data_IF_522113648633
#
_entry.id   IF_522113648633
#
_cell.length_a   1.000
_cell.length_b   1.000
_cell.length_c   1.000
_cell.angle_alpha   90.00
_cell.angle_beta   90.00
_cell.angle_gamma   90.00
#
_symmetry.space_group_name_H-M   'P 1'
#
loop_
_entity.id
_entity.type
_entity.pdbx_description
1 polymer ?
#
# COMPACT_ATOMS: atom_id res chain seq x y z
N UNK A 1 -5.00 -0.69 -7.83
CA UNK A 1 -4.08 -1.68 -7.86
C UNK A 1 -4.84 -2.75 -6.53
N UNK A 2 -5.12 -4.05 -7.42
CA UNK A 2 -5.21 -5.29 -5.92
C UNK A 2 -4.14 -5.69 -4.77
N UNK A 3 -4.19 -6.04 -3.72
CA UNK A 3 -3.01 -6.07 -3.09
C UNK A 3 -2.18 -7.37 -3.59
N UNK A 4 -1.07 -7.06 -3.43
CA UNK A 4 0.44 -7.61 -3.57
C UNK A 4 0.20 -8.99 -3.14
N UNK A 5 0.31 -10.31 -4.50
CA UNK A 5 0.67 -11.78 -4.02
C UNK A 5 2.00 -12.27 -3.42
N UNK A 6 1.67 -12.82 -2.19
CA UNK A 6 3.01 -13.54 -1.76
C UNK A 6 3.66 -14.93 -2.75
N UNK A 7 4.69 -15.21 -3.07
CA UNK A 7 5.73 -15.51 -3.44
C UNK A 7 6.95 -16.64 -2.31
N UNK A 8 7.17 -17.69 -3.25
CA UNK A 8 8.51 -18.04 -3.11
C UNK A 8 9.10 -19.43 -3.92
N UNK A 9 10.21 -19.26 -4.23
CA UNK A 9 10.75 -20.27 -5.20
C UNK A 9 11.71 -21.58 -4.77
N UNK A 10 11.10 -22.26 -5.83
CA UNK A 10 12.59 -23.36 -5.42
C UNK A 10 13.07 -23.68 -6.59
N UNK A 11 14.68 -23.42 -6.19
CA UNK A 11 15.64 -23.59 -7.80
C UNK A 11 16.04 -24.92 -7.56
N UNK A 12 16.13 -25.93 -8.30
CA UNK A 12 16.47 -27.17 -8.87
C UNK A 12 17.86 -27.32 -9.40
N UNK A 13 18.52 -27.97 -8.38
CA UNK A 13 20.59 -28.27 -8.58
C UNK A 13 20.24 -29.60 -8.19
N UNK A 14 20.45 -30.40 -9.51
CA UNK A 14 20.82 -32.30 -9.42
C UNK A 14 19.51 -32.80 -8.41
N UNK A 15 17.92 -32.37 -8.61
CA UNK A 15 17.49 -32.88 -7.44
C UNK A 15 17.73 -34.53 -8.00
N UNK A 16 17.45 -35.47 -7.17
CA UNK A 16 17.59 -37.05 -7.08
C UNK A 16 16.21 -37.54 -7.10
N UNK A 17 15.74 -38.96 -7.22
CA UNK A 17 14.64 -39.28 -6.77
C UNK A 17 14.38 -39.39 -5.50
N UNK A 18 13.15 -39.55 -4.97
CA UNK A 18 12.70 -39.69 -3.74
C UNK A 18 12.95 -37.73 -2.87
N UNK A 19 13.89 -37.20 -3.83
CA UNK A 19 13.41 -35.62 -2.98
C UNK A 19 12.24 -35.24 -3.25
N UNK A 20 11.55 -34.36 -2.57
CA UNK A 20 10.79 -33.96 -1.75
C UNK A 20 10.56 -32.29 -2.13
N UNK A 21 9.02 -31.64 -3.20
CA UNK A 21 8.78 -30.52 -2.40
C UNK A 21 7.04 -30.36 -1.58
N UNK A 22 7.53 -29.55 -0.53
CA UNK A 22 5.62 -29.53 -0.05
C UNK A 22 5.51 -28.28 -0.20
N UNK A 23 4.23 -27.96 -1.34
CA UNK A 23 4.03 -26.45 -1.40
C UNK A 23 2.16 -26.55 -0.85
N UNK A 24 2.55 -25.61 0.19
CA UNK A 24 0.76 -25.09 0.63
C UNK A 24 0.44 -26.77 1.34
N UNK A 25 1.12 -27.60 1.96
CA UNK A 25 0.77 -28.81 2.12
C UNK A 25 0.50 -29.74 1.54
N UNK A 26 0.88 -29.65 -0.10
CA UNK A 26 0.77 -30.35 -0.72
C UNK A 26 2.12 -31.34 -1.01
N UNK A 27 2.19 -32.14 -0.84
CA UNK A 27 3.80 -33.08 -1.20
C UNK A 27 3.88 -33.46 -2.95
N UNK A 28 5.15 -33.45 -3.39
CA UNK A 28 5.26 -33.18 -4.56
C UNK A 28 6.75 -34.29 -4.82
N UNK A 29 6.82 -35.55 -5.17
CA UNK A 29 7.58 -36.28 -5.33
C UNK A 29 8.54 -36.30 -6.58
N UNK A 30 10.10 -36.62 -6.38
CA UNK A 30 10.94 -36.21 -7.64
C UNK A 30 10.62 -37.89 -7.90
N UNK A 31 10.87 -37.85 -9.55
CA UNK A 31 11.13 -39.33 -9.87
C UNK A 31 11.95 -39.35 -11.13
N UNK A 32 12.38 -40.82 -11.23
CA UNK A 32 13.06 -40.73 -12.33
C UNK A 32 12.07 -41.40 -13.94
N UNK A 33 12.61 -41.07 -14.82
CA UNK A 33 11.26 -41.50 -15.80
C UNK A 33 10.04 -40.18 -15.83
N UNK A 34 8.72 -40.63 -16.72
CA UNK A 34 8.09 -39.58 -16.96
C UNK A 34 6.64 -39.75 -15.63
N UNK A 35 6.39 -38.85 -14.85
CA UNK A 35 5.71 -38.50 -13.80
C UNK A 35 4.43 -39.44 -13.72
N UNK A 36 4.13 -40.10 -13.45
CA UNK A 36 2.32 -40.85 -13.61
C UNK A 36 1.04 -39.47 -13.24
N UNK A 37 1.09 -38.47 -12.12
CA UNK A 37 0.33 -37.76 -11.93
C UNK A 37 0.83 -36.86 -11.05
N UNK A 38 0.11 -35.77 -11.18
CA UNK A 38 0.26 -34.78 -10.64
C UNK A 38 1.05 -34.05 -9.04
N UNK A 39 1.30 -35.53 -8.49
CA UNK A 39 1.78 -35.60 -7.03
C UNK A 39 3.75 -35.67 -6.94
N UNK A 40 3.81 -35.87 -8.24
CA UNK A 40 5.36 -36.21 -8.89
C UNK A 40 5.87 -35.01 -9.88
N UNK A 41 7.19 -35.12 -9.67
CA UNK A 41 7.64 -34.03 -11.15
C UNK A 41 8.73 -35.07 -11.60
N UNK A 42 9.32 -35.25 -12.63
CA UNK A 42 10.20 -35.58 -13.43
C UNK A 42 11.72 -35.06 -13.02
N UNK A 43 12.75 -35.58 -12.73
CA UNK A 43 14.14 -34.76 -12.83
C UNK A 43 15.15 -35.65 -13.55
N UNK A 44 14.26 -35.81 -14.59
CA UNK A 44 15.10 -36.25 -15.91
C UNK A 44 15.58 -35.22 -17.06
N UNK A 45 16.96 -35.82 -17.34
CA UNK A 45 17.37 -34.21 -18.76
C UNK A 45 18.40 -33.06 -17.74
N UNK A 46 17.77 -32.33 -17.05
CA UNK A 46 18.21 -31.25 -16.70
C UNK A 46 17.25 -30.56 -15.61
N UNK A 47 18.22 -30.28 -14.95
CA UNK A 47 17.68 -28.94 -13.35
C UNK A 47 16.57 -28.31 -14.39
N UNK A 48 16.92 -27.52 -15.92
CA UNK A 48 15.43 -26.70 -16.39
C UNK A 48 14.65 -27.29 -16.86
N UNK A 49 14.33 -29.00 -17.22
CA UNK A 49 13.52 -29.44 -17.63
C UNK A 49 12.48 -30.16 -16.10
N UNK A 50 13.48 -30.41 -14.96
CA UNK A 50 12.51 -30.30 -13.58
C UNK A 50 12.22 -29.23 -13.27
N UNK A 51 12.73 -27.97 -13.34
CA UNK A 51 12.08 -26.86 -12.96
C UNK A 51 10.59 -26.61 -13.80
N UNK A 52 10.70 -27.09 -14.93
CA UNK A 52 9.25 -27.05 -15.73
C UNK A 52 8.32 -28.22 -15.62
N UNK A 53 8.82 -29.20 -15.23
CA UNK A 53 8.20 -30.11 -14.73
C UNK A 53 7.21 -30.20 -13.30
N UNK A 54 8.29 -29.55 -12.55
CA UNK A 54 7.88 -29.36 -11.27
C UNK A 54 6.52 -27.98 -10.96
N UNK A 55 6.62 -27.26 -11.97
CA UNK A 55 6.24 -25.96 -11.95
C UNK A 55 4.38 -26.52 -12.97
N UNK A 56 4.98 -27.47 -14.01
CA UNK A 56 3.61 -27.71 -14.50
C UNK A 56 2.98 -28.90 -13.34
N UNK A 57 3.91 -29.97 -12.64
CA UNK A 57 2.82 -30.48 -11.58
C UNK A 57 1.96 -29.97 -10.83
N UNK A 58 2.24 -28.63 -10.49
CA UNK A 58 1.52 -27.35 -9.46
C UNK A 58 0.79 -27.27 -10.23
N UNK A 59 0.63 -26.78 -10.93
CA UNK A 59 -0.44 -25.93 -11.97
C UNK A 59 -1.67 -26.93 -12.55
N UNK A 60 -1.01 -28.30 -12.29
CA UNK A 60 -2.26 -29.68 -12.89
C UNK A 60 -2.54 -30.39 -11.92
N UNK A 61 -2.31 -29.84 -10.81
CA UNK A 61 -2.63 -30.10 -9.60
C UNK A 61 -3.73 -29.89 -9.18
N UNK A 62 -4.93 -31.34 -8.72
CA UNK A 62 -6.66 -30.71 -8.48
C UNK A 62 -6.99 -31.10 -7.26
N UNK A 63 -5.87 -31.27 -6.34
CA UNK A 63 -5.99 -31.19 -4.86
C UNK A 63 -5.99 -30.04 -4.04
N UNK A 64 -6.53 -29.46 -3.38
CA UNK A 64 -6.65 -27.86 -2.46
C UNK A 64 -5.64 -28.31 -1.33
N UNK A 65 -4.83 -27.34 -1.60
CA UNK A 65 -3.69 -27.22 -0.25
C UNK A 65 -5.14 -26.01 0.83
N UNK A 66 -3.59 -25.61 1.75
CA UNK A 66 -3.84 -25.66 3.33
C UNK A 66 -3.90 -24.17 3.35
N UNK A 67 -4.16 -23.12 2.11
CA UNK A 67 -4.21 -21.89 2.06
C UNK A 67 -4.45 -21.46 1.06
N UNK A 68 -5.69 -21.13 -0.08
CA UNK A 68 -5.53 -20.32 -1.40
C UNK A 68 -5.05 -21.62 -2.69
N UNK A 69 -5.27 -21.13 -3.39
CA UNK A 69 -4.50 -21.91 -4.20
C UNK A 69 -3.55 -21.13 -5.30
N UNK A 70 -2.57 -21.74 -5.42
CA UNK A 70 -0.80 -21.05 -6.14
C UNK A 70 -0.69 -21.45 -7.77
N UNK A 71 -0.09 -20.83 -8.22
CA UNK A 71 0.04 -21.04 -9.53
C UNK A 71 2.18 -20.94 -9.99
N UNK A 72 2.30 -22.14 -10.64
CA UNK A 72 3.87 -21.77 -10.61
C UNK A 72 4.14 -21.63 -11.95
N UNK A 73 5.71 -21.20 -11.86
CA UNK A 73 6.04 -20.71 -13.70
C UNK A 73 7.46 -21.07 -13.19
N UNK A 74 8.02 -21.96 -14.48
CA UNK A 74 9.55 -21.90 -14.46
C UNK A 74 10.09 -21.21 -15.51
N UNK A 75 11.39 -20.80 -14.78
CA UNK A 75 12.25 -19.77 -15.33
C UNK A 75 14.05 -20.55 -15.14
N UNK A 76 14.19 -20.99 -16.57
CA UNK A 76 15.47 -21.81 -16.16
C UNK A 76 15.90 -23.24 -14.97
N UNK A 77 16.57 -23.27 -14.22
CA UNK A 77 16.23 -24.08 -13.23
C UNK A 77 15.43 -23.55 -11.48
N UNK A 78 14.57 -22.32 -11.87
CA UNK A 78 14.05 -22.13 -11.00
C UNK A 78 12.66 -22.19 -10.91
N UNK A 79 11.57 -22.45 -10.09
CA UNK A 79 10.04 -22.41 -10.06
C UNK A 79 9.58 -20.98 -9.08
N UNK A 80 9.31 -20.49 -9.58
CA UNK A 80 8.49 -19.72 -8.41
C UNK A 80 6.99 -19.76 -8.71
N UNK A 81 6.93 -19.86 -7.55
CA UNK A 81 5.32 -20.24 -6.83
C UNK A 81 4.98 -19.10 -6.31
N UNK A 82 3.77 -18.75 -6.69
CA UNK A 82 2.66 -16.97 -6.40
C UNK A 82 1.45 -17.47 -5.95
N UNK A 83 0.55 -17.19 -4.75
CA UNK A 83 -0.71 -17.37 -4.56
C UNK A 83 -1.28 -16.54 -5.49
N UNK A 84 -2.27 -17.37 -5.70
CA UNK A 84 -3.55 -16.62 -6.62
C UNK A 84 -4.08 -15.64 -6.20
N UNK A 85 -4.06 -15.20 -4.91
CA UNK A 85 -4.98 -14.10 -4.06
C UNK A 85 -3.83 -13.01 -3.42
N UNK A 86 -3.89 -11.83 -3.62
CA UNK A 86 -3.31 -10.75 -2.77
C UNK A 86 -3.51 -10.44 -1.98
N UNK A 87 -2.67 -10.40 -0.88
CA UNK A 87 -2.77 -9.56 0.76
C UNK A 87 -1.49 -10.52 1.70
N UNK A 88 -1.59 -9.97 2.59
CA UNK A 88 -0.65 -10.80 4.08
C UNK A 88 -1.03 -12.45 4.09
N UNK A 89 -1.69 -12.41 3.92
CA UNK A 89 -2.52 -13.61 4.54
C UNK A 89 -1.55 -14.86 3.34
N UNK A 90 -1.39 -14.40 2.29
CA UNK A 90 -0.31 -15.60 1.17
C UNK A 90 1.06 -15.63 1.83
N UNK A 91 1.82 -14.91 3.19
CA UNK A 91 2.87 -14.97 3.45
C UNK A 91 2.84 -15.97 4.36
N UNK A 92 1.54 -16.87 4.92
CA UNK A 92 1.65 -17.98 5.50
C UNK A 92 1.76 -19.54 4.72
N UNK A 93 1.32 -19.01 3.50
CA UNK A 93 1.55 -20.44 2.18
C UNK A 93 3.51 -20.33 3.13
N UNK A 94 3.08 -22.21 3.00
CA UNK A 94 4.16 -22.80 3.75
C UNK A 94 4.85 -23.44 2.24
N UNK A 95 6.39 -23.26 2.33
CA UNK A 95 7.35 -24.18 1.22
C UNK A 95 8.37 -25.34 1.94
N UNK A 96 8.23 -26.26 1.77
CA UNK A 96 9.58 -27.09 2.28
C UNK A 96 10.33 -28.09 1.09
N UNK A 97 11.76 -28.31 1.34
CA UNK A 97 12.03 -29.20 0.39
C UNK A 97 12.41 -30.14 1.45
N UNK A 98 12.98 -31.44 1.24
CA UNK A 98 13.76 -32.39 1.80
C UNK A 98 15.06 -32.67 1.05
N UNK A 99 15.57 -31.78 0.25
CA UNK A 99 17.15 -32.15 -0.41
C UNK A 99 17.74 -30.71 -0.68
N UNK A 100 18.98 -30.86 -0.12
CA UNK A 100 19.79 -29.26 -0.45
C UNK A 100 19.82 -29.18 -1.97
N UNK A 101 19.68 -30.07 -2.93
CA UNK A 101 19.32 -29.71 -4.00
C UNK A 101 18.00 -29.40 -4.63
N UNK A 102 17.55 -28.97 -4.06
CA UNK A 102 16.03 -28.62 -4.25
C UNK A 102 16.16 -27.35 -3.48
N UNK A 103 16.46 -26.17 -3.31
CA UNK A 103 17.25 -24.65 -2.87
C UNK A 103 15.46 -24.30 -2.67
N UNK A 104 15.08 -23.70 -1.39
CA UNK A 104 13.97 -22.60 -1.38
C UNK A 104 14.09 -21.35 -0.78
N UNK A 105 13.65 -20.67 -1.32
CA UNK A 105 13.62 -19.19 -0.66
C UNK A 105 13.40 -18.91 0.44
N UNK A 106 12.49 -19.56 1.27
CA UNK A 106 12.41 -19.95 2.87
C UNK A 106 11.37 -20.65 3.14
N UNK A 107 11.26 -21.13 4.50
CA UNK A 107 10.12 -21.82 4.94
C UNK A 107 8.08 -21.45 4.70
N UNK A 108 8.61 -20.02 4.59
CA UNK A 108 6.99 -19.72 4.12
C UNK A 108 7.55 -18.94 2.93
N UNK A 109 6.32 -18.20 2.20
CA UNK A 109 6.10 -17.52 1.08
C UNK A 109 6.57 -16.12 1.65
N UNK A 110 6.70 -14.94 0.75
CA UNK A 110 7.05 -13.65 1.35
C UNK A 110 6.41 -12.30 0.26
N UNK A 111 6.44 -10.87 0.58
CA UNK A 111 5.66 -9.94 -0.19
C UNK A 111 4.36 -9.88 -0.55
N UNK A 112 3.59 -10.82 -0.06
CA UNK A 112 2.16 -10.50 0.35
C UNK A 112 1.93 -9.45 1.28
N UNK A 113 1.55 -8.11 0.64
CA UNK A 113 0.84 -6.56 1.10
C UNK A 113 -0.84 -6.84 0.54
N UNK A 114 -1.49 -6.34 2.00
CA UNK A 114 -2.44 -5.82 1.90
C UNK A 114 -2.46 -4.66 1.42
N UNK A 115 -3.77 -4.10 0.63
CA UNK A 115 -3.98 -2.55 0.60
C UNK A 115 -4.17 -2.20 1.74
N UNK A 116 -3.95 -0.53 1.88
CA UNK A 116 -4.21 0.20 2.59
C UNK A 116 -5.25 0.84 2.50
N UNK A 117 -5.86 1.46 3.78
CA UNK A 117 -7.30 1.81 3.35
C UNK A 117 -7.78 3.30 3.93
N UNK A 118 -8.37 4.18 3.36
CA UNK A 118 -8.44 5.59 4.34
C UNK A 118 -10.23 5.49 3.50
N UNK A 119 -10.79 4.86 4.98
CA UNK A 119 -12.66 4.93 4.55
C UNK A 119 -13.02 6.03 4.94
N UNK A 120 -12.78 7.46 5.49
CA UNK A 120 -13.31 8.40 6.12
C UNK A 120 -12.41 9.55 6.41
N UNK A 121 -12.56 10.70 6.22
CA UNK A 121 -11.73 11.56 7.02
C UNK A 121 -12.45 12.54 6.78
N UNK A 122 -12.44 13.42 8.44
CA UNK A 122 -13.45 14.29 9.06
C UNK A 122 -12.84 15.51 9.44
N UNK A 123 -12.96 16.54 9.45
CA UNK A 123 -12.64 17.66 10.11
C UNK A 123 -13.73 19.12 11.06
N UNK A 124 -13.71 18.67 11.98
CA UNK A 124 -14.19 19.39 13.39
C UNK A 124 -15.35 18.36 13.03
N UNK A 125 -15.90 16.81 13.28
CA UNK A 125 -16.20 16.04 12.68
C UNK A 125 -17.52 16.28 11.28
N UNK A 126 -17.26 17.06 10.67
CA UNK A 126 -17.76 16.95 9.16
C UNK A 126 -16.58 15.74 8.31
N UNK A 127 -17.52 15.46 7.53
CA UNK A 127 -17.11 14.22 6.73
C UNK A 127 -16.08 15.08 4.98
N UNK A 128 -15.40 14.71 4.83
CA UNK A 128 -14.93 15.76 3.55
C UNK A 128 -14.33 14.79 2.80
N UNK A 129 -14.57 13.25 2.36
CA UNK A 129 -14.48 12.58 1.71
C UNK A 129 -15.88 11.52 1.11
N UNK A 130 -15.92 11.32 -0.10
CA UNK A 130 -17.11 10.56 -0.93
C UNK A 130 -17.02 9.58 -0.93
N UNK A 131 -15.60 8.50 -0.04
CA UNK A 131 -16.11 7.39 0.07
C UNK A 131 -14.18 6.65 0.34
N UNK A 132 -14.51 5.22 0.43
CA UNK A 132 -13.03 4.39 0.94
C UNK A 132 -12.31 4.95 -0.45
N UNK A 133 -10.97 4.75 0.06
CA UNK A 133 -9.60 4.87 -1.02
C UNK A 133 -8.79 4.09 -0.44
N UNK A 134 -8.36 3.05 -1.42
CA UNK A 134 -7.31 2.02 -1.51
C UNK A 134 -6.16 2.32 -1.94
N UNK A 135 -5.10 1.39 -1.46
CA UNK A 135 -3.55 1.34 -2.25
C UNK A 135 -2.67 0.43 -1.08
N UNK A 136 -1.61 -0.30 -2.42
CA UNK A 136 -0.65 -0.86 -1.61
C UNK A 136 0.33 0.36 -1.34
N UNK A 137 0.73 0.85 -2.03
CA UNK A 137 1.18 2.26 -2.42
C UNK A 137 0.74 3.24 -1.54
N UNK A 138 1.85 4.16 -0.52
CA UNK A 138 1.42 5.14 0.07
C UNK A 138 1.00 6.24 -0.48
N UNK A 139 2.54 6.35 -1.91
CA UNK A 139 2.25 7.88 -1.99
C UNK A 139 0.81 8.05 -3.06
N UNK A 140 0.33 6.70 -4.02
CA UNK A 140 -1.08 6.39 -4.69
C UNK A 140 -2.25 6.79 -3.48
N UNK A 141 -2.05 6.21 -2.53
CA UNK A 141 -2.51 6.61 -1.49
C UNK A 141 -3.15 7.84 -1.24
N UNK A 142 -2.31 8.76 -0.53
CA UNK A 142 -2.36 9.99 -0.49
C UNK A 142 -2.74 10.71 -1.62
N UNK A 143 -2.21 11.06 -2.70
CA UNK A 143 -2.58 10.91 -4.33
C UNK A 143 -4.23 10.91 -4.45
N UNK A 144 -4.32 9.62 -4.18
CA UNK A 144 -6.11 9.04 -4.43
C UNK A 144 -6.79 9.91 -3.48
N UNK A 145 -6.71 10.01 -2.37
CA UNK A 145 -7.26 10.76 -1.24
C UNK A 145 -7.41 12.35 -1.29
N UNK A 146 -6.28 12.98 -1.40
CA UNK A 146 -6.15 14.13 -1.87
C UNK A 146 -7.23 14.44 -3.07
N UNK A 147 -7.56 13.82 -4.36
CA UNK A 147 -8.31 14.04 -5.37
C UNK A 147 -9.60 13.68 -4.67
N UNK A 148 -10.03 12.72 -3.91
CA UNK A 148 -11.17 12.36 -3.17
C UNK A 148 -12.14 13.74 -2.32
N UNK A 149 -11.18 14.08 -2.03
CA UNK A 149 -11.64 15.72 -0.65
C UNK A 149 -11.37 16.60 -2.14
N UNK A 150 -10.74 16.75 -3.00
CA UNK A 150 -11.06 18.14 -4.16
C UNK A 150 -12.08 17.52 -4.95
N UNK A 151 -12.97 16.64 -4.79
CA UNK A 151 -13.54 16.37 -6.04
C UNK A 151 -15.50 16.15 -5.06
N UNK A 152 -15.23 16.02 -3.75
CA UNK A 152 -16.02 15.94 -2.80
C UNK A 152 -16.67 17.19 -1.92
N UNK A 153 -18.01 18.17 -2.33
CA UNK A 153 -18.34 19.53 -1.80
C UNK A 153 -18.48 19.37 -0.01
N UNK A 154 -18.01 19.98 0.51
CA UNK A 154 -19.00 19.49 2.09
C UNK A 154 -18.87 20.81 2.46
N UNK A 155 -19.98 21.19 3.53
CA UNK A 155 -19.90 22.67 3.89
C UNK A 155 -19.18 22.41 5.47
N UNK A 156 -18.16 23.15 6.01
CA UNK A 156 -17.40 24.36 4.95
C UNK A 156 -16.58 23.10 3.93
N UNK A 157 -16.02 24.19 3.12
CA UNK A 157 -15.44 22.97 2.05
C UNK A 157 -13.84 23.22 2.48
N UNK A 158 -13.62 22.21 1.91
CA UNK A 158 -11.88 21.62 1.84
C UNK A 158 -11.40 21.54 0.87
N UNK A 159 -10.74 21.87 0.56
CA UNK A 159 -9.10 20.96 -0.70
C UNK A 159 -8.11 20.45 -0.27
N UNK A 160 -7.16 19.89 -0.68
CA UNK A 160 -6.11 18.82 -0.69
C UNK A 160 -5.29 18.78 -1.43
N UNK A 161 -3.62 18.53 -0.91
CA UNK A 161 -3.22 18.85 -1.70
C UNK A 161 -1.95 17.24 -1.43
N UNK A 162 -1.32 16.30 -2.04
CA UNK A 162 -0.58 15.31 -1.74
C UNK A 162 0.46 15.75 -1.85
N UNK A 163 1.72 15.07 -1.05
CA UNK A 163 3.03 15.14 -1.79
C UNK A 163 3.95 13.97 -1.04
N UNK A 164 4.09 12.72 -1.27
CA UNK A 164 4.61 11.70 -1.17
C UNK A 164 3.34 10.90 -0.08
N UNK A 165 3.56 10.33 0.97
CA UNK A 165 2.81 9.92 1.90
C UNK A 165 2.20 10.93 2.83
N UNK A 166 2.01 12.22 2.44
CA UNK A 166 1.12 13.23 3.37
C UNK A 166 0.11 13.44 2.43
N UNK A 167 -0.80 13.96 3.34
CA UNK A 167 -2.23 15.07 2.45
C UNK A 167 -2.12 15.59 3.18
N UNK A 168 -1.80 17.26 2.66
CA UNK A 168 -2.14 18.75 3.57
C UNK A 168 -3.71 19.23 2.73
N UNK A 169 -4.38 18.95 4.07
CA UNK A 169 -5.67 19.87 4.05
C UNK A 169 -5.54 20.84 3.96
N UNK A 170 -6.88 21.83 3.48
CA UNK A 170 -6.65 23.53 3.51
C UNK A 170 -8.18 23.78 3.28
N UNK A 171 -8.27 24.52 4.46
CA UNK A 171 -9.98 25.04 4.49
C UNK A 171 -10.49 26.21 3.27
N UNK A 172 -11.61 25.89 2.73
CA UNK A 172 -11.88 27.07 1.73
C UNK A 172 -12.32 28.45 2.78
N UNK A 173 -12.55 28.09 3.68
CA UNK A 173 -12.81 29.47 4.27
C UNK A 173 -11.44 29.79 5.25
N UNK A 174 -11.39 31.26 4.71
CA UNK A 174 -9.86 31.94 5.73
C UNK A 174 -10.43 32.15 7.00
N UNK A 175 -9.71 31.83 7.89
CA UNK A 175 -10.15 32.70 9.33
C UNK A 175 -9.38 31.99 10.06
N UNK A 176 -9.04 32.58 11.46
CA UNK A 176 -8.58 31.84 12.40
C UNK A 176 -8.83 31.04 12.90
N UNK A 177 -10.41 30.93 13.18
CA UNK A 177 -11.23 29.86 14.42
C UNK A 177 -11.31 29.12 13.01
N UNK A 178 -10.62 28.44 11.99
CA UNK A 178 -10.30 27.22 11.56
C UNK A 178 -9.08 26.79 11.85
N UNK A 179 -8.13 27.22 12.69
CA UNK A 179 -6.86 26.99 13.33
C UNK A 179 -7.41 25.92 14.70
N UNK A 180 -7.07 24.90 14.94
CA UNK A 180 -7.29 24.02 16.05
C UNK A 180 -8.88 22.75 15.34
N UNK A 181 -9.59 23.31 14.74
CA UNK A 181 -10.17 21.85 14.05
C UNK A 181 -9.48 20.79 14.12
N UNK A 182 -10.35 19.82 14.44
CA UNK A 182 -9.62 18.37 14.26
C UNK A 182 -9.80 17.75 13.16
N UNK A 183 -8.90 16.78 12.54
CA UNK A 183 -8.56 16.37 11.73
C UNK A 183 -8.59 14.73 12.14
N UNK A 184 -9.60 13.98 11.91
CA UNK A 184 -9.72 12.59 12.33
C UNK A 184 -10.23 11.84 10.70
N UNK A 185 -8.83 11.13 10.75
CA UNK A 185 -8.94 10.33 9.60
C UNK A 185 -9.40 8.69 10.29
N UNK A 186 -10.32 7.81 9.11
CA UNK A 186 -10.54 6.24 9.50
C UNK A 186 -9.65 5.36 8.62
N UNK A 187 -8.29 4.91 9.22
CA UNK A 187 -7.98 4.08 8.52
C UNK A 187 -8.15 2.48 8.48
N UNK A 188 -7.84 1.85 7.65
CA UNK A 188 -7.71 0.63 7.56
C UNK A 188 -6.37 0.09 6.92
N UNK A 189 -5.46 -1.32 7.70
CA UNK A 189 -4.29 -1.31 7.76
C UNK A 189 -3.11 -0.26 7.30
N UNK A 190 -3.33 0.61 7.56
CA UNK A 190 -2.13 2.09 7.00
C UNK A 190 -2.19 2.25 8.42
N UNK A 191 -0.76 2.71 8.71
CA UNK A 191 -0.59 3.65 9.85
C UNK A 191 -1.14 5.28 9.50
N UNK A 192 -1.51 5.73 10.37
CA UNK A 192 -2.03 7.07 10.61
C UNK A 192 -1.23 7.84 11.58
N UNK A 193 -1.41 9.28 11.20
CA UNK A 193 -1.00 10.48 12.25
C UNK A 193 -1.50 11.62 11.54
N UNK A 194 -2.84 12.14 12.41
CA UNK A 194 -3.50 12.99 12.53
C UNK A 194 -3.29 14.60 12.78
N UNK A 195 -3.10 15.70 12.27
CA UNK A 195 -2.66 16.96 12.69
C UNK A 195 -3.86 17.59 12.81
N UNK A 196 -4.02 18.26 13.34
CA UNK A 196 -5.30 19.34 13.52
C UNK A 196 -4.60 20.40 12.58
N UNK A 197 -5.91 21.27 11.92
CA UNK A 197 -5.92 22.56 11.13
C UNK A 197 -5.02 23.47 12.19
N UNK A 198 -4.03 23.92 11.39
CA UNK A 198 -3.04 25.26 11.93
C UNK A 198 -2.53 25.56 10.80
N UNK A 199 -1.73 26.89 10.91
CA UNK A 199 -1.10 27.77 9.65
C UNK A 199 -2.03 29.31 9.46
N UNK A 200 -3.06 29.32 9.99
CA UNK A 200 -4.33 30.74 9.46
C UNK A 200 -3.07 31.86 10.90
N UNK A 201 -2.39 32.67 10.36
CA UNK A 201 -2.34 33.72 11.52
C UNK A 201 -2.99 34.74 10.90
N UNK A 202 -3.79 35.37 11.89
CA UNK A 202 -4.85 36.71 11.74
C UNK A 202 -3.77 37.98 11.30
N UNK A 203 -3.62 37.65 9.79
CA UNK A 203 -3.47 38.46 9.00
C UNK A 203 -3.51 39.86 9.46
N UNK A 204 -3.30 41.11 9.08
CA UNK A 204 -3.14 42.36 9.73
C UNK A 204 -4.61 42.78 8.22
N UNK A 205 -5.58 42.60 8.79
CA UNK A 205 -7.13 42.37 7.82
C UNK A 205 -8.34 42.65 8.49
N UNK A 206 -8.52 42.78 9.77
CA UNK A 206 -9.25 42.57 10.84
C UNK A 206 -9.70 44.29 11.69
N UNK A 207 -9.09 45.31 10.30
CA UNK A 207 -9.53 46.53 10.10
C UNK A 207 -10.85 46.31 9.08
N UNK A 208 -11.74 46.88 9.60
CA UNK A 208 -13.57 45.97 8.94
C UNK A 208 -12.86 47.26 7.45
N UNK A 209 -12.74 46.83 6.56
CA UNK A 209 -13.49 47.41 5.15
C UNK A 209 -13.32 49.25 5.04
N UNK A 210 -12.59 49.80 5.51
CA UNK A 210 -12.08 51.20 5.19
C UNK A 210 -11.19 51.01 4.09
N UNK A 211 -11.09 51.84 2.70
CA UNK A 211 -10.11 51.87 2.32
C UNK A 211 -9.67 53.58 2.98
N UNK A 212 -8.23 53.04 3.58
CA UNK A 212 -7.79 54.31 3.75
C UNK A 212 -7.76 55.17 2.69
N UNK A 213 -8.56 56.75 3.27
CA UNK A 213 -9.12 57.87 2.15
C UNK A 213 -7.42 58.11 1.57
N UNK A 214 -6.49 58.13 1.90
CA UNK A 214 -5.79 58.62 1.70
C UNK A 214 -4.34 57.89 2.05
N UNK A 215 -2.99 57.83 1.84
CA UNK A 215 -1.58 57.33 2.63
C UNK A 215 -1.23 57.84 3.37
N UNK A 216 -1.71 58.74 3.97
CA UNK A 216 -1.55 59.33 5.12
C UNK A 216 -2.46 58.88 6.36
N UNK A 217 -3.68 58.57 6.08
CA UNK A 217 -4.73 57.41 7.27
C UNK A 217 -3.79 55.89 7.10
N UNK A 218 -2.95 55.34 6.02
CA UNK A 218 -2.37 54.12 5.98
C UNK A 218 -1.21 54.67 7.49
N UNK A 219 -0.62 55.38 6.75
CA UNK A 219 0.54 55.98 7.41
C UNK A 219 -0.13 55.64 9.12
N UNK A 220 -0.61 56.81 9.48
CA UNK A 220 -0.92 57.14 10.88
C UNK A 220 -1.79 55.77 11.40
N UNK A 221 -2.33 54.85 11.02
CA UNK A 221 -2.95 53.13 10.74
C UNK A 221 -1.97 52.63 11.36
N UNK A 222 -0.82 52.49 10.76
CA UNK A 222 0.71 51.93 10.62
C UNK A 222 1.04 52.25 12.56
N UNK A 223 1.53 53.85 12.13
CA UNK A 223 2.41 53.85 13.13
C UNK A 223 1.53 53.90 14.73
N UNK A 224 0.33 54.09 14.87
CA UNK A 224 -0.55 53.34 16.13
C UNK A 224 -0.60 51.77 15.90
N UNK A 225 0.00 51.17 15.23
CA UNK A 225 -0.24 50.15 15.64
C UNK A 225 1.16 48.81 15.38
N UNK A 226 2.12 49.85 15.27
CA UNK A 226 3.56 49.07 15.47
C UNK A 226 4.54 50.34 16.16
N UNK A 227 4.11 51.12 16.92
CA UNK A 227 4.64 51.74 18.19
C UNK A 227 5.17 52.95 17.54
N UNK A 228 5.02 53.78 16.17
CA UNK A 228 5.76 54.71 15.84
C UNK A 228 7.11 54.80 15.11
N UNK A 229 7.23 53.45 14.82
CA UNK A 229 8.69 52.99 14.14
C UNK A 229 9.10 53.06 12.93
N UNK A 230 7.67 53.25 12.20
CA UNK A 230 7.42 53.12 10.01
C UNK A 230 8.58 54.04 9.43
N UNK A 231 8.09 55.33 10.43
CA UNK A 231 8.96 56.35 9.36
C UNK A 231 10.53 56.67 9.91
N UNK A 232 11.49 56.30 9.85
CA UNK A 232 12.75 56.91 10.26
C UNK A 232 13.41 57.15 8.36
#
# INVERSE_FOLDING_TARGET
MSPTKASGTVTCATAIVGNTVTVNGLLYTAVAGVKTDNTKFSIDTSNTATATDLADSINNDVRVGTLNDVTASAALAVVAIVQTVGGLSGNATTLASSGATLAISGGTFTGGLDDAEISGITVNGIQIMSGAVTSADKNLLASAVASNINAHVSIPDYTATASADTVTITSSTISTTVNGFIVASTAVKATKTDVNMAGYTANILTSAGTPFADFDALILWLEKNTGGELIA
#
